data_IF_578720200611
#
_entry.id   IF_578720200611
#
_cell.length_a   1.000
_cell.length_b   1.000
_cell.length_c   1.000
_cell.angle_alpha   90.00
_cell.angle_beta   90.00
_cell.angle_gamma   90.00
#
_symmetry.space_group_name_H-M   'P 1'
#
loop_
_entity.id
_entity.type
_entity.pdbx_description
1 polymer ?
#
# COMPACT_ATOMS: atom_id res chain seq x y z
N UNK A 1 4.97 -18.21 7.57
CA UNK A 1 3.96 -18.57 8.18
C UNK A 1 2.99 -19.27 6.58
N UNK A 2 3.35 -20.51 6.06
CA UNK A 2 2.97 -21.28 4.70
C UNK A 2 2.07 -20.98 4.50
N UNK A 3 1.24 -20.17 3.04
CA UNK A 3 -0.39 -20.42 3.10
C UNK A 3 -1.36 -20.39 4.19
N UNK A 4 -1.66 -19.51 4.09
CA UNK A 4 -3.51 -19.59 4.89
C UNK A 4 -4.14 -19.35 4.07
N UNK A 5 -5.36 -20.40 4.03
CA UNK A 5 -6.56 -20.79 3.24
C UNK A 5 -7.74 -20.61 4.73
N UNK A 6 -8.47 -19.73 4.36
CA UNK A 6 -9.63 -19.50 5.07
C UNK A 6 -10.53 -20.92 5.00
N UNK A 7 -11.04 -21.55 5.74
CA UNK A 7 -11.63 -23.06 6.20
C UNK A 7 -13.81 -22.00 5.75
N UNK A 8 -13.93 -23.09 5.65
CA UNK A 8 -15.78 -23.34 5.62
C UNK A 8 -15.86 -22.27 6.52
N UNK A 9 -15.78 -22.07 7.20
CA UNK A 9 -16.11 -21.45 9.03
C UNK A 9 -15.55 -19.73 8.93
N UNK A 10 -14.82 -19.38 7.70
CA UNK A 10 -14.07 -18.08 7.54
C UNK A 10 -13.05 -18.04 8.23
N UNK A 11 -12.46 -18.98 9.47
CA UNK A 11 -11.36 -18.92 10.05
C UNK A 11 -10.29 -19.70 9.07
N UNK A 12 -9.31 -18.77 9.53
CA UNK A 12 -7.87 -18.31 8.82
C UNK A 12 -7.39 -19.78 9.54
N UNK A 13 -6.39 -20.51 8.85
CA UNK A 13 -5.97 -21.44 9.59
C UNK A 13 -4.40 -21.24 8.09
N UNK A 14 -3.28 -21.41 9.47
CA UNK A 14 -1.85 -21.42 9.57
C UNK A 14 -1.37 -22.43 9.57
N UNK A 15 -0.45 -22.58 8.50
CA UNK A 15 0.64 -23.84 7.93
C UNK A 15 1.55 -24.04 8.66
N UNK A 16 1.24 -23.83 10.10
CA UNK A 16 1.93 -24.33 11.41
C UNK A 16 2.48 -25.80 11.31
N UNK A 17 3.79 -26.12 11.52
CA UNK A 17 4.36 -27.43 11.41
C UNK A 17 3.37 -27.93 12.61
N UNK A 18 2.86 -29.62 12.03
CA UNK A 18 2.43 -30.06 13.23
C UNK A 18 2.89 -30.85 14.20
N UNK A 19 2.87 -29.89 15.36
CA UNK A 19 3.80 -30.18 16.45
C UNK A 19 2.58 -31.04 17.39
N UNK A 20 2.71 -32.43 17.45
CA UNK A 20 2.05 -32.97 18.29
C UNK A 20 2.34 -32.65 19.81
N UNK A 21 3.50 -32.05 20.50
CA UNK A 21 4.20 -31.42 21.62
C UNK A 21 4.63 -30.05 21.53
N UNK A 22 3.82 -28.92 22.33
CA UNK A 22 4.77 -27.93 22.13
C UNK A 22 6.45 -28.28 22.99
N UNK A 23 7.01 -27.49 22.33
CA UNK A 23 8.51 -27.36 22.27
C UNK A 23 9.09 -26.01 22.53
N UNK A 24 8.98 -25.70 24.13
CA UNK A 24 9.41 -24.20 24.50
C UNK A 24 11.15 -23.88 23.45
N UNK A 25 12.00 -24.49 23.27
CA UNK A 25 13.63 -24.59 23.23
C UNK A 25 13.37 -24.53 21.19
N UNK A 26 12.48 -24.61 20.29
CA UNK A 26 12.23 -24.93 19.25
C UNK A 26 12.67 -23.24 18.53
N UNK A 27 13.47 -23.05 17.58
CA UNK A 27 13.83 -22.65 17.07
C UNK A 27 12.72 -21.53 16.23
N UNK A 28 12.33 -20.22 16.74
CA UNK A 28 11.48 -19.76 15.69
C UNK A 28 11.53 -19.45 14.27
N UNK A 29 12.48 -20.05 14.12
CA UNK A 29 12.98 -19.48 12.42
C UNK A 29 12.09 -20.57 11.78
N UNK A 30 12.08 -21.71 11.96
CA UNK A 30 11.45 -23.24 11.72
C UNK A 30 10.08 -22.89 10.97
N UNK A 31 9.07 -22.13 11.48
CA UNK A 31 7.88 -21.53 11.08
C UNK A 31 8.04 -20.59 10.52
N UNK A 32 9.16 -19.41 10.06
CA UNK A 32 8.92 -18.34 9.28
C UNK A 32 9.01 -18.63 8.44
N UNK A 33 8.80 -17.85 7.38
CA UNK A 33 8.68 -17.70 5.35
C UNK A 33 9.01 -17.01 5.08
N UNK A 34 10.14 -16.96 4.26
CA UNK A 34 10.52 -15.98 3.50
C UNK A 34 9.94 -15.41 2.63
N UNK A 35 9.16 -13.98 2.84
CA UNK A 35 8.46 -13.45 1.66
C UNK A 35 8.69 -12.41 0.66
N UNK A 36 9.81 -12.37 0.88
CA UNK A 36 10.77 -11.57 -0.05
C UNK A 36 11.59 -10.22 1.02
N UNK A 37 12.61 -9.51 0.25
CA UNK A 37 12.79 -8.36 0.80
C UNK A 37 12.30 -6.68 0.87
N UNK A 38 12.47 -6.14 1.73
CA UNK A 38 12.01 -4.77 2.20
C UNK A 38 12.26 -4.14 0.95
N UNK A 39 13.68 -4.10 0.87
CA UNK A 39 14.67 -2.76 -0.30
C UNK A 39 14.34 -3.48 -1.31
N UNK A 40 14.44 -2.64 -2.38
CA UNK A 40 14.30 -2.38 -4.15
C UNK A 40 15.56 -3.14 -4.58
N UNK A 41 15.74 -4.27 -5.47
CA UNK A 41 16.88 -4.70 -6.13
C UNK A 41 16.86 -3.69 -6.96
N UNK A 42 15.93 -3.10 -7.19
CA UNK A 42 16.12 -1.81 -8.60
C UNK A 42 15.21 -0.52 -8.24
N UNK A 43 15.97 0.46 -8.28
CA UNK A 43 15.23 1.81 -8.08
C UNK A 43 16.33 3.17 -9.66
N UNK A 44 15.52 3.89 -10.63
CA UNK A 44 15.72 4.52 -11.38
C UNK A 44 14.45 5.70 -11.80
N UNK A 45 15.56 6.27 -12.77
CA UNK A 45 14.18 7.54 -12.88
C UNK A 45 14.58 7.86 -14.14
N UNK A 46 13.56 8.24 -14.93
CA UNK A 46 13.38 9.23 -16.59
C UNK A 46 12.87 10.61 -16.66
N UNK A 47 13.54 11.24 -16.77
CA UNK A 47 13.41 12.77 -16.82
C UNK A 47 13.22 13.14 -18.33
N UNK A 48 11.92 13.62 -19.10
CA UNK A 48 12.23 14.03 -20.32
C UNK A 48 11.73 15.34 -20.26
N UNK A 49 11.80 16.28 -21.42
CA UNK A 49 12.05 17.20 -21.36
C UNK A 49 11.86 17.63 -23.23
N UNK A 50 10.49 18.32 -23.49
CA UNK A 50 10.18 18.48 -24.83
C UNK A 50 9.96 20.30 -25.05
N UNK A 51 10.83 21.05 -26.07
CA UNK A 51 10.52 22.04 -26.27
C UNK A 51 9.88 22.45 -27.48
N UNK A 52 8.90 23.21 -27.40
CA UNK A 52 8.15 23.52 -28.90
C UNK A 52 7.92 25.02 -28.89
N UNK A 53 8.93 25.72 -30.06
CA UNK A 53 8.58 27.33 -29.59
C UNK A 53 9.11 27.46 -28.43
N UNK A 54 7.68 28.50 -27.49
CA UNK A 54 7.96 29.09 -26.35
C UNK A 54 7.46 28.01 -25.50
N UNK A 55 7.22 27.06 -25.44
CA UNK A 55 6.03 25.80 -24.76
C UNK A 55 7.33 25.27 -24.61
N UNK A 56 7.34 24.84 -23.01
CA UNK A 56 8.15 23.92 -22.41
C UNK A 56 7.30 22.31 -21.54
N UNK A 57 7.63 21.30 -21.86
CA UNK A 57 6.59 20.10 -21.13
C UNK A 57 7.47 19.35 -20.93
N UNK A 58 7.87 19.22 -19.81
CA UNK A 58 8.77 18.23 -18.78
C UNK A 58 7.82 17.42 -18.34
N UNK A 59 8.09 16.23 -17.78
CA UNK A 59 8.15 14.88 -17.40
C UNK A 59 8.94 14.17 -16.70
N UNK A 60 8.83 13.57 -15.61
CA UNK A 60 9.52 12.85 -14.86
C UNK A 60 9.01 12.13 -13.88
N UNK A 61 9.49 10.64 -14.51
CA UNK A 61 8.99 9.44 -13.57
C UNK A 61 9.54 8.44 -12.69
N UNK A 62 9.53 8.14 -11.80
CA UNK A 62 10.55 7.51 -10.83
C UNK A 62 9.75 5.80 -11.26
N UNK A 63 11.11 5.07 -11.20
CA UNK A 63 10.79 3.63 -11.27
C UNK A 63 11.47 2.78 -9.97
N UNK A 64 10.77 1.77 -9.15
CA UNK A 64 11.24 1.16 -7.89
C UNK A 64 10.33 -0.69 -8.58
N UNK A 65 11.62 -1.59 -8.52
CA UNK A 65 11.39 -2.78 -8.38
C UNK A 65 11.87 -3.70 -7.37
N UNK A 66 10.94 -4.53 -7.13
CA UNK A 66 11.66 -5.77 -6.26
C UNK A 66 11.65 -5.56 -4.77
N UNK A 67 10.59 -4.34 -4.31
CA UNK A 67 10.59 -4.39 -2.79
C UNK A 67 8.72 -5.16 -2.68
N UNK A 68 8.65 -5.74 -1.09
CA UNK A 68 7.83 -6.26 -0.65
C UNK A 68 7.33 -5.43 0.42
N UNK A 69 6.04 -5.08 0.73
CA UNK A 69 5.75 -4.36 1.64
C UNK A 69 4.54 -5.25 2.38
N UNK A 70 4.25 -5.16 3.71
CA UNK A 70 3.19 -5.96 4.42
C UNK A 70 1.95 -4.45 3.79
N UNK A 71 0.78 -4.66 4.06
CA UNK A 71 -0.39 -3.82 4.02
C UNK A 71 -1.12 -4.12 5.50
N UNK A 72 -1.06 -2.81 5.65
CA UNK A 72 -2.02 -2.59 6.95
C UNK A 72 -2.81 -3.43 7.32
N UNK A 73 -2.76 -4.22 8.69
CA UNK A 73 -3.88 -5.08 8.76
C UNK A 73 -5.52 -4.31 9.36
N UNK A 74 -6.80 -4.54 8.81
CA UNK A 74 -7.70 -3.73 8.42
C UNK A 74 -8.87 -4.55 9.74
N UNK A 75 -7.93 -5.66 10.59
CA UNK A 75 -8.71 -5.95 12.01
C UNK A 75 -7.47 -5.15 13.25
N UNK A 76 -6.88 -4.19 12.91
CA UNK A 76 -5.63 -3.80 14.09
C UNK A 76 -6.80 -3.41 14.95
N UNK A 77 -8.32 -2.82 15.26
CA UNK A 77 -9.04 -2.19 16.16
C UNK A 77 -9.56 -3.11 17.19
N UNK A 78 -9.74 -4.31 15.88
CA UNK A 78 -10.67 -5.27 16.77
C UNK A 78 -10.24 -5.93 17.90
N UNK A 79 -10.36 -5.54 19.20
CA UNK A 79 -10.11 -5.97 20.77
C UNK A 79 -11.12 -6.97 20.72
N UNK A 80 -10.54 -8.81 21.03
CA UNK A 80 -11.10 -9.00 21.59
C UNK A 80 -12.68 -9.90 21.23
N UNK A 81 -12.71 -10.09 19.58
CA UNK A 81 -13.58 -10.84 18.99
C UNK A 81 -15.15 -9.58 19.19
N UNK A 82 -14.65 -8.65 19.79
CA UNK A 82 -15.91 -7.09 19.64
C UNK A 82 -16.33 -7.09 18.18
N UNK A 83 -17.04 -7.10 17.90
CA UNK A 83 -18.04 -6.46 16.35
C UNK A 83 -17.07 -4.78 16.78
N UNK A 84 -16.66 -3.69 15.28
CA UNK A 84 -16.59 -2.84 15.02
C UNK A 84 -17.55 -2.06 16.19
N UNK A 85 -16.49 -1.04 16.67
CA UNK A 85 -17.67 0.22 17.26
C UNK A 85 -17.99 0.93 16.81
N UNK A 86 -19.06 1.58 16.81
CA UNK A 86 -19.62 2.80 15.97
C UNK A 86 -18.55 4.33 15.48
N UNK A 87 -17.41 4.48 16.95
CA UNK A 87 -16.86 5.30 16.77
C UNK A 87 -15.85 5.31 16.32
N UNK A 88 -15.01 3.87 15.12
CA UNK A 88 -14.06 3.83 14.20
C UNK A 88 -13.99 3.48 13.44
N UNK A 89 -13.25 4.54 12.07
CA UNK A 89 -13.52 4.37 10.77
C UNK A 89 -12.54 3.07 10.50
N UNK A 90 -13.65 2.21 9.80
CA UNK A 90 -12.77 0.93 9.18
C UNK A 90 -12.33 1.00 8.29
N UNK A 91 -11.46 0.17 7.55
CA UNK A 91 -10.83 -0.53 6.64
C UNK A 91 -11.89 -1.20 5.57
N UNK A 92 -11.97 -0.14 4.09
CA UNK A 92 -12.70 -1.02 2.92
C UNK A 92 -12.27 -2.38 2.51
N UNK A 93 -11.74 -3.05 3.11
CA UNK A 93 -11.24 -4.19 2.75
C UNK A 93 -11.92 -5.23 3.89
N UNK A 94 -12.52 -4.81 4.94
CA UNK A 94 -13.57 -5.63 5.72
C UNK A 94 -14.92 -6.24 4.74
N UNK A 95 -15.25 -5.05 3.71
CA UNK A 95 -16.30 -5.29 3.17
C UNK A 95 -16.10 -6.81 1.82
N UNK A 96 -14.89 -6.57 2.25
CA UNK A 96 -14.46 -8.17 1.42
C UNK A 96 -14.02 -9.50 2.17
N UNK A 97 -14.54 -9.77 3.61
CA UNK A 97 -14.43 -10.36 4.40
C UNK A 97 -14.95 -11.67 4.10
N UNK A 98 -14.53 -12.69 4.51
CA UNK A 98 -15.90 -14.32 4.10
C UNK A 98 -17.13 -13.75 5.31
N UNK A 99 -18.08 -14.22 4.57
CA UNK A 99 -19.46 -14.45 5.30
C UNK A 99 -20.28 -15.31 4.93
N UNK A 100 -19.69 -16.17 4.20
CA UNK A 100 -20.44 -17.23 4.26
C UNK A 100 -20.00 -17.99 3.38
N UNK A 101 -20.11 -19.40 3.40
CA UNK A 101 -19.93 -20.61 2.57
C UNK A 101 -19.68 -20.91 1.30
N UNK A 102 -18.18 -20.66 0.68
CA UNK A 102 -18.09 -20.59 -0.28
C UNK A 102 -17.32 -18.98 -1.16
N UNK A 103 -17.14 -18.23 -0.10
CA UNK A 103 -16.38 -17.38 -0.13
C UNK A 103 -14.75 -17.74 -0.07
N UNK A 104 -14.55 -18.42 0.89
CA UNK A 104 -13.12 -18.58 1.10
C UNK A 104 -12.11 -19.07 -0.63
N UNK A 105 -13.27 -19.37 -1.41
CA UNK A 105 -12.40 -19.19 -2.65
C UNK A 105 -12.28 -17.56 -3.40
N UNK A 106 -12.72 -16.73 -2.62
CA UNK A 106 -13.00 -15.63 -3.41
C UNK A 106 -12.33 -14.23 -2.37
N UNK A 107 -11.94 -15.07 -1.59
CA UNK A 107 -11.48 -13.74 -0.40
C UNK A 107 -10.54 -14.22 0.37
N UNK A 108 -9.19 -13.38 1.25
CA UNK A 108 -8.04 -13.18 2.17
C UNK A 108 -8.57 -13.46 3.32
N UNK A 109 -9.54 -12.35 3.66
CA UNK A 109 -10.30 -11.78 4.55
C UNK A 109 -10.80 -12.49 5.56
N UNK A 110 -10.41 -12.75 7.04
CA UNK A 110 -11.32 -13.57 7.66
C UNK A 110 -12.85 -13.45 8.26
N UNK A 111 -13.19 -13.99 8.56
CA UNK A 111 -14.65 -13.54 9.30
C UNK A 111 -14.80 -12.87 10.38
N UNK A 112 -15.38 -12.46 10.70
CA UNK A 112 -15.81 -11.79 11.62
C UNK A 112 -15.97 -12.66 13.08
N UNK A 113 -15.18 -12.74 13.98
CA UNK A 113 -15.88 -13.30 14.85
C UNK A 113 -16.30 -12.83 16.23
N UNK A 114 -17.43 -13.06 16.93
CA UNK A 114 -17.97 -12.91 18.44
C UNK A 114 -17.79 -13.10 19.35
N UNK A 115 -16.87 -14.22 19.33
CA UNK A 115 -16.74 -14.91 20.80
C UNK A 115 -14.70 -14.84 20.59
N UNK A 116 -14.78 -14.49 21.88
CA UNK A 116 -13.04 -14.20 22.25
C UNK A 116 -12.44 -15.75 22.31
N UNK A 117 -12.78 -16.98 22.42
CA UNK A 117 -12.88 -18.12 22.28
C UNK A 117 -12.00 -18.56 21.04
N UNK A 118 -12.74 -17.86 19.80
CA UNK A 118 -12.59 -17.69 18.59
C UNK A 118 -11.79 -17.52 17.89
N UNK A 119 -11.51 -16.64 18.75
CA UNK A 119 -10.35 -15.35 18.35
C UNK A 119 -8.55 -15.88 18.69
N UNK A 120 -8.64 -16.29 20.28
CA UNK A 120 -7.38 -16.72 21.21
C UNK A 120 -7.13 -18.09 20.93
N UNK A 121 -7.94 -19.37 20.52
CA UNK A 121 -7.77 -20.35 20.67
C UNK A 121 -6.61 -21.05 19.53
N UNK A 122 -5.96 -20.53 19.03
CA UNK A 122 -4.60 -20.75 18.54
C UNK A 122 -3.36 -20.62 19.15
N UNK A 123 -2.58 -21.66 19.43
CA UNK A 123 -1.38 -22.07 19.90
C UNK A 123 0.05 -22.11 19.25
N UNK A 124 0.75 -21.61 19.47
CA UNK A 124 2.22 -21.31 18.58
C UNK A 124 2.84 -23.12 19.28
N UNK A 125 4.23 -23.15 18.16
CA UNK A 125 5.09 -24.31 18.26
C UNK A 125 5.29 -24.39 19.79
N UNK A 126 5.60 -23.09 20.14
CA UNK A 126 6.38 -22.87 21.82
C UNK A 126 5.46 -23.47 22.66
N UNK A 127 4.53 -23.89 22.17
CA UNK A 127 3.09 -23.85 23.49
C UNK A 127 2.44 -22.56 23.85
N UNK A 128 3.11 -21.31 23.26
CA UNK A 128 2.38 -20.03 23.97
C UNK A 128 0.95 -19.64 23.27
N UNK A 129 -0.21 -19.17 23.64
CA UNK A 129 -1.30 -18.56 23.19
C UNK A 129 -0.89 -17.43 22.20
N UNK A 130 -1.37 -17.45 21.23
CA UNK A 130 -1.11 -16.51 19.95
C UNK A 130 -2.03 -15.11 20.60
N UNK A 131 -1.60 -13.82 20.21
CA UNK A 131 -2.24 -12.72 20.69
C UNK A 131 -3.82 -12.70 20.34
N UNK A 132 -3.93 -13.23 18.99
CA UNK A 132 -5.16 -13.09 18.27
C UNK A 132 -4.97 -13.69 17.10
N UNK A 133 -5.98 -14.14 16.34
CA UNK A 133 -6.39 -14.84 15.11
C UNK A 133 -6.08 -13.64 14.07
N UNK A 134 -6.16 -12.49 14.50
CA UNK A 134 -6.18 -11.10 13.24
C UNK A 134 -5.29 -10.89 13.44
N UNK A 135 -4.20 -11.19 14.10
CA UNK A 135 -2.87 -10.53 14.32
C UNK A 135 -1.90 -11.20 13.81
N UNK A 136 -2.26 -12.62 14.20
CA UNK A 136 -1.76 -13.95 13.33
C UNK A 136 -1.67 -13.45 11.64
N UNK A 137 -3.19 -13.81 11.06
CA UNK A 137 -3.52 -13.41 9.79
C UNK A 137 -2.81 -12.06 9.83
N UNK A 138 -2.67 -10.85 10.30
CA UNK A 138 -1.85 -9.84 9.82
C UNK A 138 -0.39 -9.65 9.63
N UNK A 139 0.51 -11.16 10.36
CA UNK A 139 1.56 -10.78 10.31
C UNK A 139 1.96 -12.31 9.09
N UNK A 140 0.56 -12.54 8.54
CA UNK A 140 1.31 -14.05 7.53
C UNK A 140 1.73 -13.35 6.43
N UNK A 141 2.49 -14.62 5.51
CA UNK A 141 2.72 -14.10 4.18
C UNK A 141 1.18 -13.89 3.03
N UNK A 142 0.69 -13.57 3.59
CA UNK A 142 -0.97 -13.34 2.90
C UNK A 142 -1.02 -11.62 2.99
N UNK A 143 -0.60 -11.11 3.82
CA UNK A 143 -0.75 -9.53 4.08
C UNK A 143 1.03 -8.71 2.93
N UNK A 144 1.74 -9.56 2.75
CA UNK A 144 3.17 -9.19 1.67
C UNK A 144 2.48 -9.50 0.43
N UNK A 145 2.85 -8.29 0.03
CA UNK A 145 2.48 -7.66 -1.45
C UNK A 145 4.06 -7.17 -2.25
N UNK A 146 3.55 -6.95 -3.33
CA UNK A 146 4.87 -6.59 -4.47
C UNK A 146 4.59 -5.42 -4.00
N UNK A 147 5.52 -4.39 -4.13
CA UNK A 147 5.70 -3.38 -3.85
C UNK A 147 5.77 -2.28 -4.75
N UNK A 148 6.83 -2.91 -5.83
CA UNK A 148 7.32 -2.29 -7.53
C UNK A 148 6.06 -1.54 -8.01
N UNK A 149 6.45 0.06 -8.30
CA UNK A 149 5.61 1.08 -8.53
C UNK A 149 6.45 1.63 -9.97
N UNK A 150 5.56 2.34 -10.77
CA UNK A 150 5.83 3.43 -11.56
C UNK A 150 5.28 4.68 -11.14
N UNK A 151 6.18 5.65 -10.85
CA UNK A 151 5.72 7.06 -10.49
C UNK A 151 5.85 8.19 -11.29
N UNK A 152 4.51 8.92 -12.13
CA UNK A 152 4.89 10.16 -12.33
C UNK A 152 5.35 10.97 -11.19
N UNK A 153 6.14 11.61 -11.21
CA UNK A 153 6.87 12.12 -10.17
C UNK A 153 6.16 13.88 -10.24
N UNK A 154 6.17 13.99 -11.71
CA UNK A 154 5.86 15.47 -11.51
C UNK A 154 5.82 15.45 -13.43
N UNK A 155 4.81 16.61 -14.08
CA UNK A 155 4.87 17.15 -14.87
C UNK A 155 4.67 18.52 -14.65
N UNK A 156 5.69 19.12 -15.52
CA UNK A 156 5.48 20.71 -15.85
C UNK A 156 5.49 21.05 -17.17
N UNK A 157 4.55 22.36 -17.05
CA UNK A 157 4.41 22.78 -18.79
C UNK A 157 4.56 24.51 -17.99
N UNK A 158 5.89 24.89 -19.19
CA UNK A 158 5.91 26.46 -19.02
C UNK A 158 6.01 26.94 -20.57
N UNK A 159 5.47 28.23 -20.06
CA UNK A 159 5.32 28.97 -21.69
C UNK A 159 5.97 30.37 -21.35
N UNK A 160 6.88 30.22 -22.35
CA UNK A 160 7.69 31.67 -22.29
C UNK A 160 6.57 32.52 -23.34
N UNK A 161 5.88 34.00 -22.94
CA UNK A 161 5.25 34.61 -23.69
C UNK A 161 5.66 35.74 -24.70
N UNK A 162 5.73 34.99 -26.21
CA UNK A 162 6.87 36.27 -26.61
C UNK A 162 6.58 37.46 -26.68
N UNK A 163 7.67 38.34 -26.99
CA UNK A 163 8.66 39.32 -26.01
C UNK A 163 7.27 40.35 -27.05
N UNK A 164 6.71 40.56 -27.87
CA UNK A 164 5.55 40.89 -28.80
C UNK A 164 4.37 41.21 -28.24
N UNK A 165 4.05 40.00 -27.42
CA UNK A 165 2.60 40.11 -26.66
C UNK A 165 3.45 40.98 -25.06
N UNK A 166 4.45 40.47 -24.14
CA UNK A 166 4.58 41.69 -23.45
C UNK A 166 4.58 43.08 -23.48
N UNK A 167 5.54 43.36 -24.68
CA UNK A 167 5.51 44.68 -25.22
C UNK A 167 4.71 45.14 -24.52
N UNK A 168 2.97 44.36 -25.10
CA UNK A 168 1.78 45.36 -25.04
C UNK A 168 1.32 45.94 -23.77
N UNK A 169 2.27 45.13 -22.79
CA UNK A 169 1.90 45.64 -21.36
C UNK A 169 2.71 46.49 -20.57
N UNK A 170 3.84 46.53 -20.81
CA UNK A 170 4.98 47.15 -20.77
C UNK A 170 6.00 46.99 -20.43
N UNK A 171 5.94 44.77 -20.47
CA UNK A 171 6.83 43.87 -19.88
C UNK A 171 7.51 43.90 -20.53
N UNK A 172 9.17 43.42 -20.50
CA UNK A 172 10.21 43.18 -20.82
C UNK A 172 10.40 41.47 -21.73
N UNK A 173 9.39 40.98 -20.26
CA UNK A 173 9.47 39.22 -20.23
C UNK A 173 8.38 38.71 -19.19
N UNK A 174 7.82 37.83 -19.73
CA UNK A 174 6.91 37.32 -19.11
C UNK A 174 6.72 35.50 -19.56
N UNK A 175 6.30 35.03 -18.05
CA UNK A 175 6.40 33.65 -18.28
C UNK A 175 5.26 33.06 -17.11
N UNK A 176 4.60 31.68 -18.07
CA UNK A 176 3.84 31.08 -17.11
C UNK A 176 4.01 29.68 -16.91
N UNK A 177 3.77 29.31 -15.48
CA UNK A 177 4.26 27.88 -15.59
C UNK A 177 2.77 27.12 -14.65
N UNK A 178 2.99 25.74 -14.69
CA UNK A 178 2.05 25.61 -14.49
C UNK A 178 2.65 24.05 -13.84
N UNK A 179 2.81 23.32 -12.75
CA UNK A 179 3.51 22.02 -12.38
C UNK A 179 2.25 21.44 -11.43
N UNK A 180 2.39 19.83 -11.71
CA UNK A 180 1.96 18.97 -10.84
C UNK A 180 2.55 17.72 -10.38
N UNK A 181 3.12 17.69 -8.90
CA UNK A 181 3.66 16.84 -8.41
C UNK A 181 2.55 15.44 -7.85
N UNK A 182 3.28 14.15 -7.94
CA UNK A 182 2.57 12.68 -7.47
C UNK A 182 1.01 12.74 -8.67
N UNK A 183 1.61 13.18 -10.15
CA UNK A 183 -0.28 12.76 -10.32
C UNK A 183 -0.76 11.63 -10.81
N UNK A 184 0.39 10.48 -10.64
CA UNK A 184 -0.18 9.34 -10.37
C UNK A 184 0.69 8.44 -9.96
N UNK A 185 0.60 7.00 -9.60
CA UNK A 185 1.50 6.00 -9.26
C UNK A 185 0.70 4.35 -10.08
N UNK A 186 1.31 4.02 -10.80
CA UNK A 186 1.17 2.31 -11.74
C UNK A 186 1.78 1.79 -10.38
N UNK A 187 1.15 0.46 -9.43
CA UNK A 187 1.44 -0.47 -8.57
C UNK A 187 0.58 -1.42 -8.75
N UNK A 188 0.64 -2.41 -7.39
CA UNK A 188 0.10 -3.97 -7.12
C UNK A 188 -1.53 -2.62 -6.57
N UNK A 189 -2.56 -3.33 -7.13
CA UNK A 189 -3.93 -3.12 -6.90
C UNK A 189 -4.06 -3.74 -5.41
N UNK A 190 -3.47 -4.69 -4.91
CA UNK A 190 -3.88 -4.64 -3.35
C UNK A 190 -3.61 -3.51 -2.46
N UNK A 191 -2.88 -2.74 -3.05
CA UNK A 191 -2.93 -1.31 -2.12
C UNK A 191 -4.12 -0.60 -1.85
N UNK A 192 -5.21 -0.90 -2.71
CA UNK A 192 -6.68 -0.42 -2.40
C UNK A 192 -6.41 1.05 -2.41
N UNK A 193 -5.61 1.66 -3.16
CA UNK A 193 -5.05 3.44 -3.51
C UNK A 193 -4.38 3.76 -2.72
N UNK A 194 -3.92 3.06 -2.05
CA UNK A 194 -2.89 3.99 -1.11
C UNK A 194 -1.56 3.61 -1.86
N UNK A 195 -0.56 4.29 -1.61
CA UNK A 195 0.79 4.47 -2.56
C UNK A 195 1.41 3.70 -1.99
N UNK A 196 2.23 2.64 -2.89
CA UNK A 196 2.83 1.60 -3.01
C UNK A 196 4.65 1.77 -2.00
N UNK A 197 4.59 3.38 -2.17
CA UNK A 197 5.92 3.64 -1.45
C UNK A 197 5.40 3.62 0.00
N UNK A 198 4.73 4.23 0.63
CA UNK A 198 4.17 4.25 2.00
C UNK A 198 3.19 3.10 2.49
N UNK A 199 2.78 2.58 2.07
CA UNK A 199 2.26 1.42 2.01
C UNK A 199 0.72 1.82 2.97
N UNK A 200 0.39 2.72 3.60
CA UNK A 200 -0.82 2.50 3.99
C UNK A 200 -1.39 4.27 3.87
N UNK A 201 -0.72 5.41 3.18
CA UNK A 201 -1.42 6.46 3.10
C UNK A 201 -1.61 7.00 1.39
N UNK A 202 -2.06 8.20 1.50
CA UNK A 202 -2.46 8.26 -0.09
C UNK A 202 -0.81 9.40 0.20
N UNK A 203 -0.29 9.52 -1.38
CA UNK A 203 0.57 10.47 -1.70
C UNK A 203 -0.29 11.62 -1.99
N UNK A 204 -0.25 12.70 -1.76
CA UNK A 204 -0.82 14.32 -2.16
C UNK A 204 -0.32 14.32 -3.14
N UNK A 205 -1.57 15.08 -4.46
CA UNK A 205 -1.39 15.37 -5.74
C UNK A 205 -1.02 17.19 -4.95
N UNK A 206 -0.30 17.74 -5.81
CA UNK A 206 -0.02 18.95 -5.33
C UNK A 206 0.43 19.49 -6.71
N UNK A 207 -0.93 21.00 -6.76
CA UNK A 207 -0.73 21.82 -8.11
C UNK A 207 -0.36 23.36 -7.66
N UNK A 208 0.82 23.79 -8.33
CA UNK A 208 1.16 24.51 -8.35
C UNK A 208 1.34 25.40 -9.82
N UNK A 209 0.71 26.70 -9.92
CA UNK A 209 0.97 27.57 -11.26
C UNK A 209 2.25 28.98 -10.70
N UNK A 210 2.82 29.55 -11.74
CA UNK A 210 3.70 30.02 -11.86
C UNK A 210 3.21 31.17 -12.49
N UNK A 211 3.41 32.91 -11.99
CA UNK A 211 3.51 33.43 -13.14
C UNK A 211 4.60 34.63 -12.51
N UNK A 212 5.30 35.08 -13.86
CA UNK A 212 6.76 35.72 -13.67
C UNK A 212 6.47 36.93 -15.00
N UNK A 213 6.38 37.99 -14.37
CA UNK A 213 6.23 39.25 -15.36
C UNK A 213 8.08 40.01 -14.61
N UNK A 214 8.84 40.89 -16.08
CA UNK A 214 9.74 41.58 -15.93
C UNK A 214 9.49 42.80 -16.72
N UNK A 215 9.67 43.80 -15.43
CA UNK A 215 9.20 45.13 -16.40
C UNK A 215 10.75 46.20 -16.96
#
# INVERSE_FOLDING_TARGET
QRQMCIRDRGCPTFNLIDFEEADPDIDPTTFLVYSGQKDPYFTGGVDTRIRYKSLSLGVNFSVLLGAKKRLPNPYQNFNYGKLPEPFYNLSKDLLKRWQKPGDEKHTIYPALYTSVEDVYNIKLPDGTAANSIYEMWGNSDAMVVDASFLRCTQISLSWNVPVQICAKFGATNCSISANVNNPFVIGSSRFNGFDPELGDSVMPKVFSFGLSVGF
#
